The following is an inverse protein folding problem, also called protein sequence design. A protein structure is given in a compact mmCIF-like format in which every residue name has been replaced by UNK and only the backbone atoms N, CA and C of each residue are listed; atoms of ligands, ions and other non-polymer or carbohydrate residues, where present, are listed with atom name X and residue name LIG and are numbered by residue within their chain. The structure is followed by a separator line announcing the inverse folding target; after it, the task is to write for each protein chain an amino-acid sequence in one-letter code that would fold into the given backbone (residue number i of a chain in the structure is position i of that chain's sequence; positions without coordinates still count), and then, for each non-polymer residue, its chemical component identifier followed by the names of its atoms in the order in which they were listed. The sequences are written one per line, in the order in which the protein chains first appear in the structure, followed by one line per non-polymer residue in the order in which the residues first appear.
data_IF_962221862426
#
_entry.id   IF_962221862426
#
_cell.length_a   1.000
_cell.length_b   1.000
_cell.length_c   1.000
_cell.angle_alpha   90.00
_cell.angle_beta   90.00
_cell.angle_gamma   90.00
#
_symmetry.space_group_name_H-M   'P 1'
#
loop_
_entity.id
_entity.type
_entity.pdbx_description
1 polymer ?
#
# COMPACT_ATOMS: atom_id res chain seq x y z
N UNK A 1 -26.82 -15.51 26.26
CA UNK A 1 -25.60 -15.85 27.24
C UNK A 1 -24.35 -16.36 26.65
N UNK A 2 -24.47 -17.15 25.89
CA UNK A 2 -23.57 -18.02 24.41
C UNK A 2 -22.91 -17.36 24.04
N UNK A 3 -23.10 -16.12 22.90
CA UNK A 3 -22.75 -14.99 22.66
C UNK A 3 -21.50 -14.33 23.59
N UNK A 4 -21.88 -13.89 24.56
CA UNK A 4 -20.33 -13.46 25.49
C UNK A 4 -19.18 -14.39 25.43
N UNK A 5 -19.44 -15.58 25.16
CA UNK A 5 -18.19 -16.96 25.67
C UNK A 5 -17.58 -16.88 24.43
N UNK A 6 -17.98 -15.92 23.07
CA UNK A 6 -17.45 -15.98 21.56
C UNK A 6 -17.05 -14.34 21.10
N UNK A 7 -17.74 -13.05 21.73
CA UNK A 7 -17.31 -11.76 21.66
C UNK A 7 -16.38 -11.89 23.13
N UNK A 8 -16.08 -12.05 24.11
CA UNK A 8 -15.16 -11.88 25.27
C UNK A 8 -13.24 -12.49 24.87
N UNK A 9 -13.53 -13.49 24.21
CA UNK A 9 -12.10 -13.93 23.43
C UNK A 9 -11.87 -13.46 22.32
N UNK A 10 -12.92 -12.89 21.34
CA UNK A 10 -11.97 -12.24 20.10
C UNK A 10 -11.83 -10.94 20.83
N UNK A 11 -12.11 -9.57 21.14
CA UNK A 11 -12.05 -8.79 22.02
C UNK A 11 -10.92 -8.47 22.49
N UNK A 12 -10.63 -9.58 23.43
CA UNK A 12 -9.71 -9.99 24.24
C UNK A 12 -7.79 -10.25 23.58
N UNK A 13 -8.11 -11.09 22.21
CA UNK A 13 -7.13 -11.04 21.17
C UNK A 13 -7.13 -9.63 20.03
N UNK A 14 -8.27 -9.14 20.40
CA UNK A 14 -8.13 -7.73 19.89
C UNK A 14 -7.25 -6.58 20.44
N UNK A 15 -7.72 -6.73 21.51
CA UNK A 15 -7.23 -5.84 22.42
C UNK A 15 -5.67 -6.07 22.57
N UNK A 16 -5.09 -7.49 22.54
CA UNK A 16 -3.76 -7.91 22.45
C UNK A 16 -3.55 -7.98 21.54
N UNK A 17 -3.52 -7.84 20.93
CA UNK A 17 -2.92 -7.54 18.95
C UNK A 17 -2.96 -6.09 19.09
N UNK A 18 -3.59 -4.88 19.53
CA UNK A 18 -3.12 -3.58 19.77
C UNK A 18 -1.88 -3.40 20.50
N UNK A 19 -1.84 -3.84 21.92
CA UNK A 19 -0.69 -4.20 22.87
C UNK A 19 0.43 -4.59 22.36
N UNK A 20 0.74 -5.64 21.23
CA UNK A 20 1.94 -6.10 20.18
C UNK A 20 2.11 -5.26 19.50
N UNK A 21 1.29 -4.39 18.92
CA UNK A 21 1.57 -3.10 18.07
C UNK A 21 2.26 -2.00 19.37
N UNK A 22 1.83 -1.80 20.11
CA UNK A 22 1.96 -0.66 20.58
C UNK A 22 3.14 -0.68 21.99
N UNK A 23 2.95 -1.56 22.41
CA UNK A 23 3.82 -2.06 23.32
C UNK A 23 4.50 -2.95 23.30
N UNK A 24 5.05 -3.85 22.30
CA UNK A 24 6.10 -4.93 22.23
C UNK A 24 7.13 -4.07 21.11
N UNK A 25 8.66 -3.59 21.81
CA UNK A 25 9.71 -3.85 21.70
C UNK A 25 9.44 -3.61 20.04
N UNK A 26 10.36 -2.65 19.34
CA UNK A 26 10.54 -2.77 18.00
C UNK A 26 11.18 -4.25 17.92
N UNK A 27 10.70 -5.09 17.72
CA UNK A 27 11.55 -6.84 17.74
C UNK A 27 11.40 -7.15 16.64
N UNK A 28 12.29 -6.71 15.76
CA UNK A 28 12.92 -7.48 13.75
C UNK A 28 12.50 -8.34 14.31
N UNK A 29 11.50 -9.27 13.68
CA UNK A 29 11.06 -10.20 13.45
C UNK A 29 11.46 -10.55 11.63
N UNK A 30 12.09 -11.05 11.47
CA UNK A 30 12.68 -11.83 10.06
C UNK A 30 11.80 -12.33 9.17
N UNK A 31 11.99 -12.20 7.72
CA UNK A 31 13.42 -11.59 7.29
C UNK A 31 12.96 -9.99 6.66
N UNK A 32 13.98 -9.25 6.92
CA UNK A 32 14.15 -7.89 6.49
C UNK A 32 13.92 -7.70 5.06
N UNK A 33 12.35 -7.18 4.51
CA UNK A 33 12.24 -7.09 3.41
C UNK A 33 13.17 -5.89 2.59
N UNK A 34 13.51 -6.03 1.58
CA UNK A 34 15.11 -5.55 0.77
C UNK A 34 16.18 -5.60 1.73
N UNK A 35 16.38 -6.42 2.51
CA UNK A 35 17.58 -6.21 3.04
C UNK A 35 18.68 -7.33 2.82
N UNK A 36 18.49 -8.02 1.30
CA UNK A 36 19.13 -9.01 1.03
C UNK A 36 20.77 -8.78 0.91
N UNK A 37 20.95 -8.04 0.92
CA UNK A 37 22.85 -7.22 0.57
C UNK A 37 23.43 -7.20 1.84
N UNK A 38 24.67 -6.39 1.53
CA UNK A 38 25.38 -6.21 3.01
C UNK A 38 24.84 -4.92 3.10
N UNK A 39 24.71 -4.80 4.71
CA UNK A 39 23.90 -4.44 5.26
C UNK A 39 24.11 -2.92 5.03
N UNK A 40 22.78 -1.67 4.81
CA UNK A 40 22.95 -0.78 4.67
C UNK A 40 22.53 -0.54 2.70
N UNK A 41 22.32 -1.07 1.98
CA UNK A 41 22.12 -0.72 0.90
C UNK A 41 20.74 0.35 0.49
N UNK A 42 20.87 1.25 0.80
CA UNK A 42 19.45 1.96 0.28
C UNK A 42 19.27 2.08 -1.27
N UNK A 43 17.69 1.99 -1.29
CA UNK A 43 16.93 0.99 -2.62
C UNK A 43 16.26 2.36 -2.95
N UNK A 44 15.76 2.38 -4.18
CA UNK A 44 14.70 3.53 -4.85
C UNK A 44 13.81 2.55 -5.11
N UNK A 45 12.58 2.55 -4.57
CA UNK A 45 11.44 2.14 -4.68
C UNK A 45 9.95 3.54 -5.10
N UNK A 46 9.74 2.49 -6.16
CA UNK A 46 8.36 3.42 -6.76
C UNK A 46 7.03 2.41 -6.48
N UNK A 47 5.99 3.13 -6.00
CA UNK A 47 4.97 2.99 -5.33
C UNK A 47 3.65 3.11 -6.57
N UNK A 48 3.60 2.32 -7.32
CA UNK A 48 2.38 3.14 -8.16
C UNK A 48 0.83 2.30 -7.64
N UNK A 49 0.13 3.42 -7.34
CA UNK A 49 -1.29 4.21 -7.12
C UNK A 49 -2.24 4.52 -8.03
N UNK A 50 -3.39 4.44 -8.00
CA UNK A 50 -4.42 4.70 -9.24
C UNK A 50 -4.96 6.10 -8.55
N UNK A 51 -5.29 6.21 -6.93
CA UNK A 51 -6.23 7.29 -6.78
C UNK A 51 -5.41 8.13 -5.87
N UNK A 52 -5.39 9.58 -5.34
CA UNK A 52 -5.38 10.37 -4.26
C UNK A 52 -6.25 9.38 -2.92
N UNK A 53 -5.54 9.33 -2.00
CA UNK A 53 -5.76 8.03 -0.86
C UNK A 53 -5.58 6.92 -0.92
N UNK A 54 -5.28 6.37 -1.92
CA UNK A 54 -4.36 4.96 -1.65
C UNK A 54 -3.19 4.40 -0.94
N UNK A 55 -2.44 5.41 -1.13
CA UNK A 55 -1.61 5.68 -0.06
C UNK A 55 -2.08 5.51 1.41
N UNK A 56 -2.44 6.52 1.76
CA UNK A 56 -3.06 6.52 3.29
C UNK A 56 -4.28 5.35 3.62
N UNK A 57 -4.67 4.87 2.99
CA UNK A 57 -5.66 3.83 3.19
C UNK A 57 -5.58 2.46 2.89
N UNK A 58 -4.13 1.84 2.42
CA UNK A 58 -3.86 0.93 2.04
C UNK A 58 -2.39 0.38 1.89
N UNK A 59 -2.04 1.66 1.74
CA UNK A 59 0.05 1.42 1.65
C UNK A 59 0.70 2.51 2.99
N UNK A 60 0.11 2.74 3.62
CA UNK A 60 0.82 3.68 5.28
C UNK A 60 1.58 2.49 5.70
N UNK A 61 1.38 1.16 6.45
CA UNK A 61 2.71 0.43 6.99
C UNK A 61 3.51 0.13 6.18
N UNK A 62 3.66 -0.09 4.32
CA UNK A 62 4.51 0.17 3.41
C UNK A 62 5.28 1.04 3.37
N UNK A 63 4.68 1.92 3.51
CA UNK A 63 5.27 3.48 3.24
C UNK A 63 6.20 4.01 4.72
N UNK A 64 5.51 3.89 5.47
CA UNK A 64 6.26 3.76 6.78
C UNK A 64 7.49 2.91 7.06
N UNK A 65 7.50 1.15 6.88
CA UNK A 65 8.51 0.39 6.81
C UNK A 65 9.37 1.45 5.78
N UNK A 66 9.54 1.62 4.56
CA UNK A 66 10.09 1.93 3.48
C UNK A 66 11.12 3.30 4.13
N UNK A 67 9.85 4.27 4.79
CA UNK A 67 11.09 5.28 5.14
C UNK A 67 11.71 5.20 6.48
N UNK A 68 11.19 4.53 7.22
CA UNK A 68 12.01 4.42 8.74
C UNK A 68 13.21 3.59 8.59
N UNK A 69 13.47 2.41 7.51
CA UNK A 69 14.73 2.09 6.83
C UNK A 69 15.78 2.75 6.08
N UNK A 70 14.94 4.24 5.54
CA UNK A 70 15.71 4.91 4.82
C UNK A 70 15.47 4.51 3.63
N UNK A 71 15.06 3.70 2.70
CA UNK A 71 15.06 3.70 1.78
C UNK A 71 14.16 4.99 1.05
N UNK A 72 14.44 5.49 -0.65
CA UNK A 72 14.39 6.00 -1.07
C UNK A 72 12.54 6.01 -2.10
N UNK A 73 11.71 6.77 -1.34
CA UNK A 73 10.27 6.24 -2.14
C UNK A 73 9.68 7.40 -2.77
N UNK A 74 9.73 7.08 -3.76
CA UNK A 74 8.99 7.51 -5.17
C UNK A 74 7.52 7.17 -5.25
N UNK A 75 6.61 7.61 -5.66
CA UNK A 75 4.55 7.89 -5.55
C UNK A 75 4.44 8.13 -6.87
N UNK A 76 4.15 6.73 -7.77
CA UNK A 76 3.56 7.64 -8.79
C UNK A 76 2.05 7.74 -8.76
N UNK A 77 1.28 8.40 -8.42
CA UNK A 77 -0.36 8.31 -8.68
C UNK A 77 -1.12 8.54 -9.99
N UNK A 78 -1.55 7.39 -10.46
CA UNK A 78 -2.23 7.51 -12.01
C UNK A 78 -3.18 8.95 -12.82
N UNK A 79 -4.12 8.83 -11.56
CA UNK A 79 -5.10 9.53 -12.14
C UNK A 79 -5.24 11.10 -10.48
N UNK A 80 -5.64 11.90 -10.79
CA UNK A 80 -6.13 12.94 -9.91
C UNK A 80 -7.34 12.91 -9.12
N UNK A 81 -7.52 11.95 -9.12
CA UNK A 81 -9.12 11.07 -8.86
C UNK A 81 -9.98 12.25 -9.05
N UNK A 82 -10.45 12.57 -10.54
CA UNK A 82 -11.35 13.80 -10.69
C UNK A 82 -12.98 13.00 -10.99
N UNK A 83 -13.46 12.21 -10.42
CA UNK A 83 -14.32 11.56 -10.86
C UNK A 83 -15.59 12.15 -9.79
N UNK A 84 -15.28 13.37 -8.83
CA UNK A 84 -16.18 13.65 -8.55
C UNK A 84 -15.94 15.67 -8.84
N UNK A 85 -15.20 16.10 -9.85
CA UNK A 85 -14.93 17.22 -9.81
C UNK A 85 -13.61 17.78 -9.20
N UNK A 86 -12.92 17.08 -8.12
CA UNK A 86 -12.12 17.38 -6.96
C UNK A 86 -10.75 17.07 -7.27
N UNK A 87 -10.46 17.30 -8.41
CA UNK A 87 -9.44 16.44 -8.66
C UNK A 87 -8.02 17.38 -8.32
N UNK A 88 -8.35 18.91 -8.90
CA UNK A 88 -6.84 19.85 -8.10
C UNK A 88 -6.66 19.54 -6.42
N UNK A 89 -8.14 19.39 -5.56
CA UNK A 89 -8.22 19.43 -4.35
C UNK A 89 -7.01 18.09 -4.17
N UNK A 90 -7.77 17.38 -4.65
CA UNK A 90 -7.54 15.80 -4.02
C UNK A 90 -5.79 15.68 -4.29
N UNK A 91 -5.29 16.31 -5.27
CA UNK A 91 -3.56 16.21 -5.88
C UNK A 91 -3.17 16.78 -4.45
N UNK A 92 -3.53 17.99 -4.28
CA UNK A 92 -2.68 18.56 -3.20
C UNK A 92 -2.71 18.02 -1.59
N UNK A 93 -3.99 16.82 -1.49
CA UNK A 93 -4.21 16.63 -0.35
C UNK A 93 -3.33 14.91 -0.16
N UNK A 94 -2.74 14.87 -1.12
CA UNK A 94 -1.96 13.71 -1.74
C UNK A 94 -0.99 14.12 -1.05
N UNK A 95 -0.16 15.09 -1.26
CA UNK A 95 1.18 15.82 -0.88
C UNK A 95 1.57 15.66 0.28
N UNK A 96 0.17 16.85 0.86
CA UNK A 96 0.35 16.64 2.45
C UNK A 96 -0.02 15.26 3.08
N UNK A 97 -1.02 14.65 2.49
CA UNK A 97 -1.08 13.02 3.14
C UNK A 97 0.56 11.97 2.90
N UNK A 98 1.14 12.70 2.00
CA UNK A 98 2.43 12.43 1.94
C UNK A 98 3.75 12.28 2.61
N UNK A 99 3.90 13.42 2.77
CA UNK A 99 4.12 14.46 4.10
C UNK A 99 4.19 13.87 5.30
N UNK A 100 3.07 13.53 5.73
CA UNK A 100 3.12 12.89 6.95
C UNK A 100 3.86 11.39 7.23
N UNK A 101 4.03 10.97 6.20
CA UNK A 101 4.69 9.68 6.13
C UNK A 101 6.07 9.83 5.89
N UNK A 102 6.65 11.33 5.79
CA UNK A 102 8.10 11.67 5.66
C UNK A 102 8.47 11.35 3.61
N UNK A 103 7.54 11.45 3.13
CA UNK A 103 8.36 10.90 1.52
C UNK A 103 8.54 12.39 1.19
N UNK A 104 9.62 12.86 0.48
CA UNK A 104 9.96 14.10 0.15
C UNK A 104 8.94 14.27 -1.29
N UNK A 105 8.44 15.62 -1.13
CA UNK A 105 7.57 15.77 -2.24
C UNK A 105 7.97 16.19 -3.90
N UNK A 106 8.82 15.99 -3.90
CA UNK A 106 9.73 15.89 -5.18
C UNK A 106 9.91 14.55 -5.98
N UNK A 107 9.67 13.76 -5.00
CA UNK A 107 9.60 11.87 -5.09
C UNK A 107 8.40 11.67 -5.47
N UNK A 108 6.98 12.89 -5.46
CA UNK A 108 5.26 12.47 -5.54
C UNK A 108 5.18 12.66 -6.95
N UNK A 109 4.75 11.89 -7.86
CA UNK A 109 4.15 12.87 -9.13
C UNK A 109 2.83 11.85 -9.06
N UNK A 110 1.85 12.80 -9.89
CA UNK A 110 0.12 12.66 -9.50
C UNK A 110 0.17 13.12 -10.77
N UNK A 111 -0.53 12.05 -12.01
CA UNK A 111 -0.93 12.18 -13.72
C UNK A 111 -2.44 13.06 -13.49
N UNK A 112 -2.38 13.68 -14.34
CA UNK A 112 -3.67 14.45 -15.11
C UNK A 112 -3.68 13.49 -16.55
N UNK A 113 -3.66 12.76 -16.87
CA UNK A 113 -3.93 11.88 -18.24
C UNK A 113 -5.59 11.84 -19.13
N UNK A 114 -5.87 12.17 -20.26
CA UNK A 114 -6.89 11.81 -20.39
C UNK A 114 -7.60 10.95 -20.58
N UNK A 115 -6.69 9.50 -20.96
CA UNK A 115 -7.12 8.02 -21.06
C UNK A 115 -7.06 7.75 -19.53
N UNK A 116 -6.67 8.19 -18.34
CA UNK A 116 -6.69 7.36 -17.31
C UNK A 116 -7.39 8.39 -16.21
N UNK A 117 -8.94 8.80 -16.25
CA UNK A 117 -9.62 9.22 -15.64
C UNK A 117 -10.10 8.19 -14.55
N UNK A 118 -10.47 8.74 -13.27
CA UNK A 118 -11.08 8.03 -12.13
C UNK A 118 -12.71 8.12 -12.57
N UNK A 119 -13.22 6.50 -12.02
CA UNK A 119 -14.20 5.89 -12.20
C UNK A 119 -14.29 4.72 -12.51
N UNK A 120 -15.82 4.32 -12.73
CA UNK A 120 -15.59 2.52 -13.09
C UNK A 120 -15.93 2.72 -14.47
N UNK A 121 -16.19 3.50 -15.18
CA UNK A 121 -16.72 3.34 -17.12
C UNK A 121 -15.68 3.55 -17.90
N UNK A 122 -14.25 3.16 -17.69
CA UNK A 122 -12.80 2.96 -18.45
C UNK A 122 -12.25 2.32 -17.73
N UNK A 123 -11.69 1.29 -19.01
CA UNK A 123 -10.34 0.32 -18.76
C UNK A 123 -9.06 1.20 -19.18
N UNK A 124 -8.29 1.58 -17.98
CA UNK A 124 -7.30 2.21 -18.71
C UNK A 124 -6.75 1.26 -19.49
N UNK A 125 -5.37 2.01 -20.51
CA UNK A 125 -4.40 1.22 -21.36
C UNK A 125 -3.10 0.81 -21.04
N UNK A 126 -3.16 -0.67 -20.43
CA UNK A 126 -2.04 -1.25 -20.34
C UNK A 126 -0.61 -1.04 -20.66
N UNK A 127 -0.74 -0.58 -21.90
CA UNK A 127 0.56 -0.28 -22.73
C UNK A 127 0.74 1.12 -22.33
N UNK A 128 -0.47 1.87 -21.74
CA UNK A 128 0.09 3.19 -21.93
C UNK A 128 0.74 2.99 -20.51
N UNK A 129 -0.10 2.53 -19.76
CA UNK A 129 0.52 2.58 -18.06
C UNK A 129 1.59 2.03 -17.89
N UNK A 130 2.34 1.13 -19.23
CA UNK A 130 3.68 0.01 -18.90
C UNK A 130 4.66 1.11 -19.44
N UNK A 131 4.45 2.18 -20.53
CA UNK A 131 5.27 3.10 -21.19
C UNK A 131 5.49 4.35 -20.08
N UNK A 132 4.66 4.77 -18.88
CA UNK A 132 4.36 5.86 -18.17
C UNK A 132 5.48 4.90 -16.63
N UNK A 133 5.02 3.80 -16.79
CA UNK A 133 6.36 2.72 -15.47
C UNK A 133 7.55 2.90 -15.75
N UNK A 134 7.46 3.07 -16.99
CA UNK A 134 9.33 2.13 -17.62
C UNK A 134 9.74 3.85 -17.51
N UNK A 135 8.94 4.57 -18.29
CA UNK A 135 9.62 6.25 -17.48
C UNK A 135 10.29 6.62 -16.35
N UNK A 136 8.93 6.37 -15.66
CA UNK A 136 9.76 6.23 -13.66
C UNK A 136 10.79 5.51 -13.53
N UNK A 137 10.55 4.09 -14.04
CA UNK A 137 11.66 3.27 -13.52
C UNK A 137 12.90 4.00 -14.07
N UNK A 138 13.39 4.21 -15.64
CA UNK A 138 14.68 4.72 -15.63
C UNK A 138 14.97 5.78 -15.02
N UNK A 139 14.03 6.75 -14.97
CA UNK A 139 14.34 7.78 -14.95
C UNK A 139 14.61 8.60 -13.07
N UNK A 140 14.09 7.27 -12.52
CA UNK A 140 14.26 7.35 -11.03
C UNK A 140 15.36 6.13 -10.70
N UNK A 141 15.84 5.49 -11.28
CA UNK A 141 16.69 4.39 -11.75
C UNK A 141 16.34 3.87 -10.23
N UNK A 142 14.96 2.94 -10.25
CA UNK A 142 13.95 2.41 -9.72
C UNK A 142 14.45 0.73 -9.28
N UNK A 143 14.92 0.33 -8.41
CA UNK A 143 14.99 -1.22 -7.83
C UNK A 143 14.01 -2.24 -7.42
N UNK A 144 12.73 -1.66 -7.16
CA UNK A 144 11.32 -1.94 -6.45
C UNK A 144 10.70 -1.18 -7.21
N UNK A 145 9.15 -2.02 -7.65
CA UNK A 145 8.38 -1.74 -7.74
C UNK A 145 7.36 -2.29 -6.86
N UNK A 146 6.07 -1.48 -6.45
CA UNK A 146 5.28 -2.06 -5.65
C UNK A 146 3.76 -1.07 -5.93
N UNK A 147 2.59 -2.33 -6.15
CA UNK A 147 1.88 -1.76 -6.15
C UNK A 147 0.86 -2.77 -6.14
N UNK A 148 -0.79 -3.09 -6.46
CA UNK A 148 -1.72 -3.72 -6.37
C UNK A 148 -2.25 -5.01 -6.86
N UNK A 149 -2.62 -6.07 -6.14
CA UNK A 149 -2.33 -7.47 -6.77
C UNK A 149 -3.72 -7.63 -7.99
N UNK A 150 -3.58 -8.33 -8.32
CA UNK A 150 -5.28 -8.66 -9.64
C UNK A 150 -6.61 -8.21 -9.14
N UNK A 151 -6.70 -8.05 -8.05
CA UNK A 151 -8.09 -8.05 -7.32
C UNK A 151 -8.04 -6.84 -7.10
N UNK A 152 -7.16 -5.77 -6.95
CA UNK A 152 -7.18 -4.42 -6.52
C UNK A 152 -8.16 -3.97 -5.12
N UNK A 153 -7.84 -4.99 -4.00
CA UNK A 153 -8.30 -4.73 -2.60
C UNK A 153 -9.76 -4.93 -2.22
N UNK A 154 -10.54 -4.16 -3.40
CA UNK A 154 -11.97 -4.28 -3.37
C UNK A 154 -12.72 -4.61 -4.83
N UNK A 155 -12.39 -4.70 -5.79
CA UNK A 155 -12.60 -4.97 -7.18
C UNK A 155 -12.69 -3.76 -7.64
N UNK A 156 -12.08 -2.75 -7.37
CA UNK A 156 -11.80 -1.40 -8.14
C UNK A 156 -10.73 -1.64 -9.40
N UNK A 157 -11.14 -1.34 -10.93
CA UNK A 157 -11.44 -1.20 -11.72
C UNK A 157 -9.48 -0.96 -12.11
N UNK A 158 -10.21 0.72 -11.38
CA UNK A 158 -8.52 1.47 -11.57
C UNK A 158 -7.58 0.43 -11.14
N UNK A 159 -7.48 -0.19 -10.07
CA UNK A 159 -6.57 -0.96 -9.26
C UNK A 159 -5.73 -1.86 -9.93
N UNK A 160 -6.85 -3.03 -10.34
CA UNK A 160 -6.90 -3.63 -11.54
C UNK A 160 -5.70 -3.62 -12.49
N UNK A 161 -5.93 -2.40 -13.30
CA UNK A 161 -5.67 -1.58 -14.64
C UNK A 161 -4.01 -1.21 -14.13
N UNK A 162 -3.88 -0.89 -12.99
CA UNK A 162 -2.46 -0.72 -12.45
C UNK A 162 -1.42 -1.95 -12.61
N UNK A 163 -2.28 -2.68 -11.72
CA UNK A 163 -1.60 -4.13 -11.70
C UNK A 163 -1.24 -4.73 -12.83
N UNK A 164 -2.26 -4.73 -14.07
CA UNK A 164 -1.69 -5.40 -15.24
C UNK A 164 -1.00 -4.92 -16.12
N UNK A 165 -0.90 -2.87 -16.67
CA UNK A 165 0.27 -1.97 -16.67
C UNK A 165 1.65 -2.78 -15.88
N UNK A 166 1.98 -3.05 -14.84
CA UNK A 166 2.90 -2.98 -14.51
C UNK A 166 3.65 -4.34 -14.79
N UNK A 167 2.46 -5.35 -14.84
CA UNK A 167 2.77 -7.07 -15.32
C UNK A 167 3.27 -6.68 -16.50
N UNK A 168 2.62 -5.80 -17.23
CA UNK A 168 2.92 -5.61 -18.72
C UNK A 168 4.48 -4.62 -18.87
N UNK A 169 4.69 -3.95 -18.02
CA UNK A 169 5.81 -3.38 -17.98
C UNK A 169 7.07 -4.69 -17.97
N UNK A 170 7.19 -5.55 -17.19
CA UNK A 170 7.86 -6.46 -16.44
C UNK A 170 8.35 -7.12 -17.52
N UNK A 171 7.06 -7.98 -18.26
CA UNK A 171 6.77 -8.93 -19.72
C UNK A 171 7.88 -8.20 -20.62
N UNK A 172 7.47 -6.59 -21.54
CA UNK A 172 7.37 -6.19 -21.97
C UNK A 172 9.48 -5.28 -22.08
N UNK A 173 9.59 -5.10 -20.93
CA UNK A 173 10.84 -4.38 -20.66
C UNK A 173 12.19 -5.74 -20.03
N UNK A 174 11.56 -6.52 -20.04
CA UNK A 174 12.27 -7.68 -19.21
C UNK A 174 13.77 -6.98 -18.64
N UNK A 175 13.29 -6.29 -17.63
CA UNK A 175 14.18 -5.06 -16.96
C UNK A 175 14.74 -5.83 -16.19
N UNK A 176 16.35 -6.29 -16.23
CA UNK A 176 17.39 -6.88 -16.09
C UNK A 176 17.75 -5.96 -14.77
N UNK A 177 16.99 -7.05 -13.29
CA UNK A 177 17.17 -6.12 -11.95
C UNK A 177 15.94 -5.85 -11.30
N UNK A 178 14.55 -5.78 -11.49
CA UNK A 178 13.84 -4.87 -10.98
C UNK A 178 13.08 -5.82 -10.13
N UNK A 179 12.55 -5.70 -8.76
CA UNK A 179 12.19 -6.65 -7.74
C UNK A 179 10.70 -6.05 -8.29
N UNK A 180 9.71 -6.87 -7.99
CA UNK A 180 8.34 -6.16 -8.20
C UNK A 180 7.66 -6.90 -7.37
N UNK A 181 6.77 -6.15 -6.54
CA UNK A 181 5.42 -6.38 -5.37
C UNK A 181 4.27 -5.99 -5.47
N UNK A 182 3.28 -7.02 -5.13
CA UNK A 182 2.18 -6.75 -5.00
C UNK A 182 1.07 -6.63 -3.78
N UNK A 183 0.62 -5.61 -3.30
CA UNK A 183 -0.20 -5.60 -2.03
C UNK A 183 -1.49 -6.94 -2.35
N UNK A 184 -1.30 -7.72 -1.65
CA UNK A 184 -2.31 -9.09 -1.49
C UNK A 184 -3.41 -8.09 -1.31
N UNK A 185 -4.70 -8.78 -1.82
CA UNK A 185 -6.48 -8.45 -1.43
C UNK A 185 -7.00 -9.25 -0.31
N UNK A 186 -7.46 -9.06 0.71
CA UNK A 186 -7.79 -10.12 1.49
C UNK A 186 -9.30 -9.66 1.75
N UNK A 187 -10.12 -10.71 2.10
CA UNK A 187 -11.35 -11.02 2.27
C UNK A 187 -12.05 -10.50 2.86
N UNK A 188 -13.27 -9.54 2.74
CA UNK A 188 -14.10 -8.45 3.92
C UNK A 188 -13.80 -9.30 5.15
N UNK A 189 -14.24 -10.33 5.62
CA UNK A 189 -13.80 -10.63 7.14
C UNK A 189 -12.40 -10.33 7.43
N UNK A 190 -11.11 -10.86 7.17
CA UNK A 190 -9.83 -9.93 7.31
C UNK A 190 -9.70 -8.71 7.04
N UNK A 191 -10.49 -8.20 5.80
CA UNK A 191 -10.65 -6.86 5.77
C UNK A 191 -10.81 -5.81 7.09
N UNK A 192 -11.54 -6.09 7.76
CA UNK A 192 -12.46 -5.57 8.95
C UNK A 192 -12.31 -6.52 10.39
N UNK A 193 -10.88 -7.08 10.10
CA UNK A 193 -10.64 -7.34 11.38
C UNK A 193 -9.52 -6.61 12.63
N UNK A 194 -9.16 -5.57 11.47
CA UNK A 194 -8.10 -4.73 12.12
C UNK A 194 -6.82 -5.62 12.77
N UNK A 195 -6.43 -5.32 13.69
CA UNK A 195 -5.16 -5.66 14.36
C UNK A 195 -4.92 -7.35 14.37
N UNK A 196 -6.29 -7.87 14.69
CA UNK A 196 -6.52 -9.17 14.95
C UNK A 196 -5.82 -9.65 12.94
N UNK A 197 -5.32 -9.10 12.43
CA UNK A 197 -4.97 -9.84 10.77
C UNK A 197 -3.50 -9.87 11.00
N UNK A 198 -2.82 -9.39 11.80
CA UNK A 198 -1.68 -9.80 12.14
C UNK A 198 -1.10 -11.00 12.41
N UNK A 199 -1.72 -11.34 13.33
CA UNK A 199 -1.25 -13.17 13.45
C UNK A 199 -1.85 -13.87 12.39
N UNK A 200 -3.06 -13.59 11.73
CA UNK A 200 -3.21 -14.36 10.26
C UNK A 200 -2.46 -14.24 9.07
N UNK A 201 -1.73 -13.21 9.17
CA UNK A 201 -0.58 -12.55 7.96
C UNK A 201 0.72 -13.34 8.27
N UNK A 202 0.81 -13.25 9.70
CA UNK A 202 2.27 -14.06 10.15
C UNK A 202 2.11 -15.32 9.65
N UNK A 203 0.65 -15.81 10.04
CA UNK A 203 0.77 -17.22 10.14
C UNK A 203 0.57 -17.93 8.34
N UNK A 204 -0.09 -17.16 7.93
CA UNK A 204 0.00 -17.09 5.88
C UNK A 204 1.49 -16.87 5.61
N UNK A 205 2.15 -16.09 5.99
CA UNK A 205 3.79 -16.15 5.15
C UNK A 205 4.12 -17.17 5.74
N UNK A 206 4.42 -17.37 7.00
CA UNK A 206 5.11 -18.46 7.48
C UNK A 206 4.48 -20.02 6.35
N UNK A 207 3.87 -20.09 5.83
CA UNK A 207 3.41 -21.00 4.61
C UNK A 207 3.79 -21.34 3.45
N UNK A 208 4.36 -19.75 3.15
CA UNK A 208 5.16 -19.63 1.62
C UNK A 208 6.93 -19.69 2.24
N UNK A 209 6.96 -19.71 0.59
CA UNK A 209 8.29 -19.78 0.69
C UNK A 209 9.49 -18.85 1.25
N UNK A 210 10.62 -18.88 1.94
CA UNK A 210 11.05 -17.36 2.27
C UNK A 210 11.29 -16.50 1.31
N UNK A 211 11.26 -15.08 1.13
CA UNK A 211 11.56 -14.19 0.73
C UNK A 211 10.54 -14.38 -1.68
N UNK A 212 9.09 -14.50 -0.79
CA UNK A 212 8.22 -15.10 -1.96
C UNK A 212 7.08 -13.75 -1.09
N UNK A 213 6.79 -14.03 -0.09
CA UNK A 213 6.04 -12.86 0.99
C UNK A 213 6.25 -12.63 2.08
N UNK A 214 6.00 -11.00 1.87
CA UNK A 214 6.32 -10.33 3.11
C UNK A 214 5.37 -9.71 3.89
N UNK A 215 5.29 -9.84 5.17
CA UNK A 215 4.28 -8.88 5.93
C UNK A 215 5.21 -8.09 6.64
N UNK A 216 4.35 -6.79 6.44
CA UNK A 216 4.94 -5.53 6.74
C UNK A 216 3.95 -4.44 8.32
N UNK A 217 4.20 -4.73 9.53
CA UNK A 217 4.11 -4.20 10.67
C UNK A 217 3.44 -3.14 10.65
N UNK A 218 2.57 -1.88 10.44
CA UNK A 218 2.35 -0.75 11.10
C UNK A 218 3.19 -0.53 12.51
N UNK A 219 4.23 0.27 12.60
CA UNK A 219 4.72 0.63 14.07
C UNK A 219 4.02 1.53 14.64
N UNK A 220 3.30 2.76 14.16
CA UNK A 220 2.24 3.86 14.09
C UNK A 220 1.53 3.89 13.17
N UNK A 221 0.49 3.20 13.69
CA UNK A 221 -0.97 3.05 13.07
C UNK A 221 -2.05 4.10 13.07
N UNK A 222 -1.39 5.50 13.67
CA UNK A 222 -2.22 6.49 14.15
C UNK A 222 -1.61 7.30 12.98
N UNK A 223 -0.31 7.36 12.68
CA UNK A 223 0.12 8.02 10.81
C UNK A 223 -0.64 7.57 9.91
N UNK A 224 -1.54 6.60 9.39
CA UNK A 224 -2.30 6.03 8.33
C UNK A 224 -3.59 7.14 8.34
N UNK A 225 -4.06 7.25 9.72
CA UNK A 225 -5.00 8.32 10.32
C UNK A 225 -4.85 9.52 10.03
N UNK A 226 -3.65 10.16 10.27
CA UNK A 226 -3.09 11.06 9.88
C UNK A 226 -2.98 11.83 8.94
N UNK A 227 -2.52 10.94 7.96
CA UNK A 227 -2.19 11.30 6.44
C UNK A 227 -3.29 10.96 5.63
N UNK A 228 -4.70 10.26 5.95
CA UNK A 228 -5.82 9.66 5.64
C UNK A 228 -6.58 11.35 6.22
N UNK A 229 -6.28 12.18 7.20
CA UNK A 229 -7.39 12.90 7.49
C UNK A 229 -6.37 14.50 6.55
N UNK A 230 -5.65 14.17 5.79
CA UNK A 230 -4.87 15.10 4.89
C UNK A 230 -6.36 15.07 3.31
N UNK A 231 -6.81 13.92 3.66
CA UNK A 231 -7.79 13.74 2.76
C UNK A 231 -9.07 14.63 3.01
N UNK A 232 -9.10 16.23 3.09
CA UNK A 232 -9.72 16.62 3.99
C UNK A 232 -11.19 16.49 2.92
N UNK A 233 -10.89 16.44 1.81
CA UNK A 233 -12.69 16.57 0.54
C UNK A 233 -12.92 15.05 0.44
N UNK A 234 -12.33 13.84 1.10
CA UNK A 234 -12.82 12.81 1.30
C UNK A 234 -12.69 11.87 2.78
N UNK A 235 -12.63 12.67 3.73
CA UNK A 235 -12.38 12.26 5.15
C UNK A 235 -13.64 12.27 5.66
N UNK A 236 -15.00 11.40 4.81
CA UNK A 236 -15.86 11.56 5.56
C UNK A 236 -15.72 9.60 6.46
N UNK A 237 -17.32 9.91 7.02
CA UNK A 237 -17.58 8.81 8.18
C UNK A 237 -17.09 7.46 7.62
N UNK A 238 -17.22 6.98 6.85
CA UNK A 238 -17.07 5.69 6.21
C UNK A 238 -15.70 5.30 5.93
N UNK A 239 -14.59 6.47 6.17
CA UNK A 239 -13.60 6.18 5.70
C UNK A 239 -12.74 6.04 6.99
N UNK A 240 -13.44 6.88 7.65
CA UNK A 240 -12.98 7.06 9.48
C UNK A 240 -13.52 5.55 9.84
N UNK A 241 -14.18 5.05 9.57
CA UNK A 241 -14.31 3.67 9.78
C UNK A 241 -13.61 2.47 9.62
N UNK A 242 -13.01 2.45 8.01
CA UNK A 242 -12.09 1.83 6.98
C UNK A 242 -10.98 2.19 8.26
N UNK A 243 -10.39 3.28 8.39
CA UNK A 243 -8.84 3.43 8.62
C UNK A 243 -8.76 2.83 10.37
N UNK A 244 -9.81 2.99 11.06
CA UNK A 244 -10.02 2.39 12.37
C UNK A 244 -9.93 0.90 12.45
N UNK A 245 -10.63 0.31 11.30
CA UNK A 245 -11.10 -1.55 11.46
C UNK A 245 -10.28 -2.08 10.44
N UNK A 246 -9.60 -1.16 9.50
CA UNK A 246 -8.86 -1.95 8.41
C UNK A 246 -8.03 -2.33 9.05
N UNK A 247 -7.32 -3.80 8.64
CA UNK A 247 -6.27 -4.64 8.41
C UNK A 247 -5.08 -3.49 7.51
N UNK A 248 -5.85 -3.21 6.63
CA UNK A 248 -4.49 -2.74 5.88
C UNK A 248 -3.75 -1.40 6.57
N UNK A 249 -4.60 -0.58 7.45
CA UNK A 249 -3.78 0.40 8.79
C UNK A 249 -3.16 -0.55 9.64
N UNK A 250 -3.05 -1.41 10.14
CA UNK A 250 -2.40 -2.16 11.34
C UNK A 250 -0.73 -3.13 10.21
N UNK A 251 -1.18 -3.86 8.98
CA UNK A 251 -0.47 -4.86 8.55
C UNK A 251 -0.52 -4.63 6.95
N UNK A 252 0.25 -4.96 6.02
CA UNK A 252 0.71 -4.92 4.64
C UNK A 252 1.20 -6.48 4.57
N UNK A 253 0.40 -7.27 3.74
CA UNK A 253 1.10 -8.30 3.04
C UNK A 253 1.41 -8.14 1.57
N UNK A 254 2.64 -8.21 1.11
CA UNK A 254 3.47 -7.95 0.07
C UNK A 254 3.44 -9.36 -0.71
N UNK A 255 3.36 -9.70 -2.01
CA UNK A 255 3.65 -10.84 -1.90
C UNK A 255 4.35 -10.56 -3.88
N UNK A 256 5.61 -11.42 -3.92
CA UNK A 256 6.40 -10.86 -5.08
C UNK A 256 5.61 -11.16 -6.47
N UNK A 257 5.83 -9.92 -7.31
CA UNK A 257 4.82 -10.57 -8.75
C UNK A 257 6.11 -11.50 -9.75
N UNK A 258 5.47 -12.72 -10.30
CA UNK A 258 5.98 -13.52 -11.12
C UNK A 258 6.18 -13.03 -12.31
#
# INVERSE_FOLDING_TARGET
MGWMLIIIPILVVWVASLCKIFLAPSSHSNPTFLNNGPAFQKRNVLLVVAHPDDESMFFSPTISYLTSRGHNLYLLCLSVGNADGLGSIRKDELYRACAVHKVQLQQVKVLDHPDLQDGFGLVWNHDLLAKIIAEEVHSHGIDVLITFDSYGISGHCNHRDVHYGVRKFLLDSSPRNIEAWELVSINILRKYSGPLDIWLSNLESMRHPRGTVHWLLSEHPRKSFLAMAQHSSQWVWFRKLFVAFSSYTYVNTLRKIK
#
